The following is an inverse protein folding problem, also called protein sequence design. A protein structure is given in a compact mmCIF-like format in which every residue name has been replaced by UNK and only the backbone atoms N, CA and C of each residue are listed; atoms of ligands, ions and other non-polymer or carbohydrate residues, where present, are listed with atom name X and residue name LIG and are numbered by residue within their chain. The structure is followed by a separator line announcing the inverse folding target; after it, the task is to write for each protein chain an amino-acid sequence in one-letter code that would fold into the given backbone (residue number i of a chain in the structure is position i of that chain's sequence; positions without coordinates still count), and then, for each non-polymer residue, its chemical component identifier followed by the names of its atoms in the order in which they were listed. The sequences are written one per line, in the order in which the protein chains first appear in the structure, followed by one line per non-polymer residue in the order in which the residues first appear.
data_IF_592277492661
#
_entry.id   IF_592277492661
#
_cell.length_a   1.000
_cell.length_b   1.000
_cell.length_c   1.000
_cell.angle_alpha   90.00
_cell.angle_beta   90.00
_cell.angle_gamma   90.00
#
_symmetry.space_group_name_H-M   'P 1'
#
loop_
_entity.id
_entity.type
_entity.pdbx_description
1 polymer ?
#
# COMPACT_ATOMS: atom_id res chain seq x y z
N UNK A 1 -3.82 -12.57 -17.67
CA UNK A 1 -4.20 -11.59 -18.83
C UNK A 1 -5.48 -10.28 -18.63
N UNK A 2 -4.79 -8.98 -18.14
CA UNK A 2 -5.82 -8.52 -18.24
C UNK A 2 -7.14 -8.53 -18.98
N UNK A 3 -8.42 -8.30 -18.90
CA UNK A 3 -9.15 -7.86 -19.69
C UNK A 3 -8.92 -6.50 -19.90
N UNK A 4 -9.32 -6.08 -21.35
CA UNK A 4 -9.21 -4.80 -21.96
C UNK A 4 -10.54 -4.28 -21.61
N UNK A 5 -10.50 -3.00 -21.12
CA UNK A 5 -11.97 -1.61 -21.05
C UNK A 5 -13.16 -2.79 -21.29
N UNK A 6 -13.04 -2.69 -22.87
CA UNK A 6 -14.12 -3.38 -23.91
C UNK A 6 -14.56 -4.74 -23.19
N UNK A 7 -13.89 -5.55 -22.73
CA UNK A 7 -14.04 -6.89 -22.21
C UNK A 7 -14.60 -6.84 -21.17
N UNK A 8 -14.32 -6.20 -20.32
CA UNK A 8 -14.81 -6.15 -19.11
C UNK A 8 -16.29 -5.40 -18.70
N UNK A 9 -16.63 -4.31 -19.61
CA UNK A 9 -18.12 -4.15 -19.81
C UNK A 9 -18.88 -5.16 -20.25
N UNK A 10 -18.35 -5.86 -21.45
CA UNK A 10 -18.94 -7.28 -21.84
C UNK A 10 -19.61 -8.31 -20.63
N UNK A 11 -18.26 -8.74 -19.81
CA UNK A 11 -18.61 -9.31 -18.86
C UNK A 11 -19.32 -8.66 -18.05
N UNK A 12 -19.14 -7.71 -17.99
CA UNK A 12 -20.66 -6.86 -16.34
C UNK A 12 -21.97 -7.10 -17.42
N UNK A 13 -22.18 -6.77 -18.46
CA UNK A 13 -23.64 -7.15 -19.24
C UNK A 13 -23.84 -8.46 -19.19
N UNK A 14 -23.11 -9.61 -19.25
CA UNK A 14 -23.09 -11.20 -18.83
C UNK A 14 -23.20 -11.38 -17.64
N UNK A 15 -22.83 -10.78 -16.69
CA UNK A 15 -23.22 -11.12 -15.48
C UNK A 15 -24.17 -10.27 -14.63
N UNK A 16 -24.36 -8.82 -15.03
CA UNK A 16 -25.79 -8.76 -14.29
C UNK A 16 -26.76 -8.49 -15.20
N UNK A 17 -26.93 -8.48 -16.77
CA UNK A 17 -27.80 -8.35 -17.45
C UNK A 17 -27.91 -7.15 -17.72
N UNK A 18 -26.86 -6.14 -17.82
CA UNK A 18 -27.46 -4.41 -17.98
C UNK A 18 -25.95 -4.00 -18.61
N UNK A 19 -25.80 -2.72 -19.35
CA UNK A 19 -24.38 -2.49 -19.28
C UNK A 19 -23.71 -2.02 -18.17
N UNK A 20 -22.73 -1.94 -17.55
CA UNK A 20 -22.28 -0.67 -16.75
C UNK A 20 -22.24 0.99 -16.65
N UNK A 21 -22.73 1.71 -15.92
CA UNK A 21 -22.66 2.97 -16.48
C UNK A 21 -21.37 4.02 -16.51
N UNK A 22 -20.37 3.06 -15.72
CA UNK A 22 -18.83 3.47 -16.08
C UNK A 22 -17.64 2.60 -15.56
N UNK A 23 -16.63 2.22 -16.09
CA UNK A 23 -15.63 2.44 -15.34
C UNK A 23 -14.72 2.61 -14.75
N UNK A 24 -14.07 2.61 -13.63
CA UNK A 24 -13.08 3.51 -12.65
C UNK A 24 -11.91 2.49 -12.12
N UNK A 25 -10.53 2.81 -12.23
CA UNK A 25 -9.19 2.64 -12.48
C UNK A 25 -8.75 2.79 -10.94
N UNK A 26 -7.83 2.53 -10.06
CA UNK A 26 -6.68 2.87 -9.57
C UNK A 26 -6.10 1.89 -9.28
N UNK A 27 -4.51 2.28 -9.49
CA UNK A 27 -3.12 1.82 -9.53
C UNK A 27 -2.64 0.95 -8.63
N UNK A 28 -2.08 -0.33 -8.32
CA UNK A 28 -1.55 -0.44 -7.31
C UNK A 28 -0.06 0.33 -7.17
N UNK A 29 0.86 -0.29 -6.02
CA UNK A 29 2.07 0.71 -5.61
C UNK A 29 3.10 -0.15 -5.12
N UNK A 30 4.23 0.86 -5.36
CA UNK A 30 5.64 -0.27 -4.80
C UNK A 30 6.22 1.36 -4.21
N UNK A 31 6.75 1.25 -2.71
CA UNK A 31 7.32 2.06 -2.03
C UNK A 31 8.83 2.42 -2.28
N UNK A 32 9.44 3.24 -2.90
CA UNK A 32 11.04 3.58 -2.71
C UNK A 32 11.22 3.62 -1.29
N UNK A 33 10.60 3.97 -0.28
CA UNK A 33 11.68 4.09 0.91
C UNK A 33 9.88 4.75 1.70
N UNK A 34 10.91 4.03 3.15
CA UNK A 34 9.50 4.51 4.44
C UNK A 34 8.61 3.53 4.70
N UNK A 35 10.03 2.37 4.71
CA UNK A 35 8.75 1.09 5.02
C UNK A 35 8.64 0.98 7.02
N UNK A 36 7.01 0.63 6.62
CA UNK A 36 6.89 0.49 8.31
C UNK A 36 6.69 2.06 9.25
N UNK A 37 6.81 3.13 8.80
CA UNK A 37 7.28 4.69 9.44
C UNK A 37 5.92 5.00 8.86
N UNK A 38 4.49 4.78 8.11
CA UNK A 38 3.26 5.01 7.81
C UNK A 38 2.25 4.84 9.04
N UNK A 39 2.06 3.93 10.06
CA UNK A 39 1.62 3.78 11.20
C UNK A 39 2.05 4.44 12.37
N UNK A 40 3.51 4.92 12.15
CA UNK A 40 4.26 5.53 13.18
C UNK A 40 4.38 7.17 13.20
N UNK A 41 3.06 7.38 12.31
CA UNK A 41 2.97 8.47 11.75
C UNK A 41 4.64 9.59 11.20
N UNK A 42 4.73 8.91 10.21
CA UNK A 42 6.14 9.35 10.02
C UNK A 42 6.00 9.09 8.26
N UNK A 43 7.46 9.46 7.56
CA UNK A 43 7.20 9.87 6.26
C UNK A 43 7.42 8.45 4.92
N UNK A 44 6.26 8.21 4.36
CA UNK A 44 6.94 7.37 2.95
C UNK A 44 7.31 8.35 2.02
N UNK A 45 7.11 7.80 0.70
CA UNK A 45 7.81 8.01 -0.50
C UNK A 45 7.62 6.22 -1.68
N UNK A 46 5.60 6.05 -1.77
CA UNK A 46 5.61 5.36 -2.67
C UNK A 46 5.32 6.25 -3.82
N UNK A 47 5.02 5.11 -5.39
CA UNK A 47 4.45 5.64 -6.36
C UNK A 47 3.56 4.45 -6.81
N UNK A 48 2.49 5.21 -7.41
CA UNK A 48 1.88 4.40 -8.19
C UNK A 48 2.64 3.67 -9.03
N UNK A 49 2.12 2.44 -9.46
CA UNK A 49 2.38 1.63 -10.38
C UNK A 49 1.68 1.28 -11.78
N UNK A 50 2.01 0.45 -13.15
CA UNK A 50 1.10 0.72 -13.81
C UNK A 50 -0.14 -0.36 -13.75
N UNK A 51 -0.09 -1.22 -13.26
CA UNK A 51 -0.75 -2.35 -12.41
C UNK A 51 -2.08 -1.63 -12.08
N UNK A 52 -3.13 -2.16 -12.09
CA UNK A 52 -4.52 -1.22 -12.05
C UNK A 52 -5.64 -2.41 -11.50
N UNK A 53 -6.70 -2.27 -10.24
CA UNK A 53 -7.61 -2.75 -10.64
C UNK A 53 -8.57 -1.97 -11.04
N UNK A 54 -9.40 -2.70 -11.73
CA UNK A 54 -10.73 -1.96 -12.35
C UNK A 54 -11.67 -2.25 -11.92
N UNK A 55 -12.94 -1.60 -11.81
CA UNK A 55 -14.52 -1.96 -11.39
C UNK A 55 -15.75 -1.20 -12.60
N UNK A 56 -16.45 -1.98 -13.09
CA UNK A 56 -17.56 -1.83 -13.62
C UNK A 56 -18.54 -1.75 -12.75
N UNK A 57 -19.27 -0.15 -13.19
CA UNK A 57 -20.32 -0.53 -11.85
C UNK A 57 -21.47 0.03 -12.59
N UNK A 58 -22.70 -0.22 -12.28
CA UNK A 58 -23.97 0.42 -12.55
C UNK A 58 -24.47 1.06 -11.19
N UNK A 59 -25.19 1.72 -11.06
CA UNK A 59 -26.76 2.38 -9.61
C UNK A 59 -27.67 1.33 -10.65
N UNK A 60 -27.80 0.63 -9.28
CA UNK A 60 -29.54 0.03 -8.56
C UNK A 60 -30.53 1.10 -8.02
N UNK A 61 -31.72 0.05 -8.50
CA UNK A 61 -32.98 1.74 -7.82
C UNK A 61 -33.35 0.77 -6.45
N UNK A 62 -32.42 0.08 -6.09
CA UNK A 62 -32.45 -0.05 -4.42
C UNK A 62 -31.26 0.28 -3.67
N UNK A 63 -31.50 -0.43 -2.47
CA UNK A 63 -30.20 -0.54 -1.22
C UNK A 63 -29.26 -1.56 -1.46
N UNK A 64 -29.32 -2.41 -2.13
CA UNK A 64 -28.72 -3.55 -2.63
C UNK A 64 -26.92 -3.49 -3.51
N UNK A 65 -25.88 -3.92 -3.28
CA UNK A 65 -25.00 -3.62 -3.56
C UNK A 65 -24.59 -5.66 -3.98
N UNK A 66 -24.77 -5.85 -4.95
CA UNK A 66 -23.77 -7.47 -5.55
C UNK A 66 -22.76 -6.94 -5.88
N UNK A 67 -21.63 -7.68 -5.49
CA UNK A 67 -19.97 -7.86 -6.03
C UNK A 67 -19.44 -9.19 -6.74
N UNK A 68 -18.81 -8.76 -8.10
CA UNK A 68 -18.74 -9.77 -8.57
C UNK A 68 -17.48 -9.65 -9.16
N UNK A 69 -16.58 -11.04 -9.50
CA UNK A 69 -14.85 -10.26 -9.68
C UNK A 69 -14.83 -11.99 -11.10
N UNK A 70 -13.81 -11.06 -11.98
CA UNK A 70 -13.34 -11.73 -13.16
C UNK A 70 -12.51 -12.97 -12.87
N UNK A 71 -12.10 -13.07 -11.65
CA UNK A 71 -10.86 -13.98 -10.92
C UNK A 71 -11.72 -15.36 -10.17
N UNK A 72 -13.35 -15.32 -10.16
CA UNK A 72 -13.90 -16.23 -9.98
C UNK A 72 -15.62 -16.33 -10.91
N UNK A 73 -15.47 -16.31 -11.65
CA UNK A 73 -16.34 -16.15 -13.01
C UNK A 73 -17.51 -16.82 -12.37
N UNK A 74 -17.81 -17.88 -11.60
CA UNK A 74 -18.42 -19.17 -11.98
C UNK A 74 -19.35 -18.75 -10.07
N UNK A 75 -18.32 -17.98 -9.44
CA UNK A 75 -18.95 -17.67 -8.10
C UNK A 75 -20.20 -16.92 -8.50
N UNK A 76 -21.67 -16.66 -7.43
CA UNK A 76 -22.86 -16.14 -7.47
C UNK A 76 -22.10 -14.75 -7.17
N UNK A 77 -22.88 -13.41 -7.19
CA UNK A 77 -22.23 -12.41 -6.66
C UNK A 77 -22.70 -12.08 -5.61
N UNK A 78 -21.45 -11.61 -4.76
CA UNK A 78 -21.61 -11.48 -2.84
C UNK A 78 -23.00 -10.58 -3.08
N UNK A 79 -24.41 -10.63 -2.27
CA UNK A 79 -25.21 -9.38 -2.02
C UNK A 79 -24.93 -8.77 -0.83
N UNK A 80 -25.44 -7.64 -0.64
CA UNK A 80 -25.17 -6.87 0.86
C UNK A 80 -26.56 -6.12 0.98
N UNK A 81 -27.13 -5.30 1.69
CA UNK A 81 -27.80 -4.66 2.25
C UNK A 81 -27.07 -3.38 2.91
N UNK A 82 -27.02 -2.31 2.05
CA UNK A 82 -26.42 -0.81 2.13
C UNK A 82 -26.87 -0.72 4.01
N UNK A 83 -28.39 -0.55 3.73
CA UNK A 83 -28.62 -0.35 5.14
C UNK A 83 -28.46 -1.36 6.16
N UNK A 84 -27.97 -2.13 6.01
CA UNK A 84 -27.79 -3.47 7.23
C UNK A 84 -26.33 -3.47 7.15
N UNK A 85 -25.44 -3.29 6.75
CA UNK A 85 -23.60 -3.17 6.66
C UNK A 85 -23.36 -2.96 8.02
N UNK A 86 -22.81 -3.80 8.36
CA UNK A 86 -22.11 -3.22 9.88
C UNK A 86 -20.63 -3.43 9.84
N UNK A 87 -19.99 -2.54 10.85
CA UNK A 87 -18.26 -2.88 11.39
C UNK A 87 -18.27 -4.21 11.53
N UNK A 88 -17.02 -5.04 10.30
CA UNK A 88 -16.61 -6.29 10.19
C UNK A 88 -17.64 -7.24 10.07
N UNK A 89 -18.61 -6.94 9.46
CA UNK A 89 -20.19 -7.75 8.93
C UNK A 89 -19.91 -8.54 7.56
N UNK A 90 -18.47 -7.88 7.09
CA UNK A 90 -18.16 -9.40 5.80
C UNK A 90 -16.81 -9.66 5.92
N UNK A 91 -17.15 -11.06 5.41
CA UNK A 91 -15.93 -11.90 5.41
C UNK A 91 -15.26 -12.12 4.04
N UNK A 92 -13.99 -11.90 4.16
CA UNK A 92 -13.40 -12.46 2.79
C UNK A 92 -13.28 -11.20 1.85
N UNK A 93 -12.53 -11.40 0.37
CA UNK A 93 -12.74 -10.69 -0.29
C UNK A 93 -13.73 -9.25 -0.98
N UNK A 94 -14.94 -9.86 -0.71
CA UNK A 94 -16.31 -8.91 -0.77
C UNK A 94 -15.67 -7.89 0.69
N UNK A 95 -15.20 -7.76 1.53
CA UNK A 95 -14.76 -7.10 2.54
C UNK A 95 -14.49 -5.73 2.08
N UNK A 96 -13.69 -5.80 1.29
CA UNK A 96 -12.92 -4.53 0.57
C UNK A 96 -14.19 -3.40 -0.10
N UNK A 97 -14.20 -3.99 -1.32
CA UNK A 97 -15.57 -2.84 -1.81
C UNK A 97 -16.89 -2.63 -0.88
N UNK A 98 -17.23 -3.56 -0.23
CA UNK A 98 -18.53 -3.35 1.09
C UNK A 98 -18.08 -2.44 1.84
N UNK A 99 -16.66 -2.83 2.02
CA UNK A 99 -15.92 -1.85 3.85
C UNK A 99 -16.19 -0.78 2.86
N UNK A 100 -15.78 0.07 2.04
CA UNK A 100 -15.77 1.10 1.08
C UNK A 100 -16.69 1.65 1.28
N UNK A 101 -18.09 0.87 0.79
CA UNK A 101 -19.56 1.48 0.59
C UNK A 101 -19.69 1.82 2.21
N UNK A 102 -19.41 1.17 3.08
CA UNK A 102 -19.85 1.39 4.52
C UNK A 102 -19.48 2.43 4.81
N UNK A 103 -17.96 2.52 4.83
CA UNK A 103 -16.83 3.95 5.10
C UNK A 103 -17.32 5.08 4.55
N UNK A 104 -17.61 4.93 3.31
CA UNK A 104 -18.27 6.13 2.61
C UNK A 104 -19.96 6.49 3.77
N UNK A 105 -20.08 5.92 3.76
CA UNK A 105 -21.78 6.00 4.20
C UNK A 105 -21.84 6.59 5.95
N UNK A 106 -20.36 6.03 7.01
CA UNK A 106 -20.23 6.67 7.89
C UNK A 106 -19.31 8.34 7.87
N UNK A 107 -18.98 8.52 7.08
CA UNK A 107 -18.76 9.28 6.47
C UNK A 107 -19.61 10.71 6.24
N UNK A 108 -20.60 10.39 6.35
CA UNK A 108 -21.60 11.02 5.55
C UNK A 108 -22.47 10.94 4.28
N UNK A 109 -21.63 10.33 3.33
CA UNK A 109 -21.78 10.35 2.24
C UNK A 109 -22.61 8.91 1.69
N UNK A 110 -24.48 9.10 1.42
CA UNK A 110 -25.16 8.15 1.25
C UNK A 110 -24.82 7.73 -0.08
N UNK A 111 -24.45 6.09 -0.37
CA UNK A 111 -24.58 5.72 -1.94
C UNK A 111 -25.87 4.91 -2.04
N UNK A 112 -26.32 4.87 -3.37
CA UNK A 112 -27.40 4.00 -3.98
C UNK A 112 -26.74 2.51 -3.96
N UNK A 113 -27.62 1.98 -4.01
CA UNK A 113 -27.63 0.40 -4.59
C UNK A 113 -26.39 -0.35 -5.70
N UNK A 114 -26.10 -0.73 -6.16
CA UNK A 114 -24.96 -0.66 -7.18
C UNK A 114 -24.50 -2.52 -7.38
N UNK A 115 -24.15 -2.60 -8.82
CA UNK A 115 -24.00 -3.78 -9.10
C UNK A 115 -22.14 -3.40 -9.49
N UNK A 116 -21.32 -4.47 -8.89
CA UNK A 116 -20.00 -4.17 -9.04
C UNK A 116 -19.38 -5.17 -9.96
N UNK A 117 -18.52 -5.07 -10.53
CA UNK A 117 -17.64 -5.99 -11.24
C UNK A 117 -16.25 -5.86 -11.09
N UNK A 118 -15.40 -6.49 -10.59
CA UNK A 118 -13.82 -6.40 -10.42
C UNK A 118 -12.72 -7.20 -11.31
N UNK A 119 -12.18 -6.39 -11.69
CA UNK A 119 -10.92 -7.10 -12.52
C UNK A 119 -9.82 -6.70 -12.29
N UNK A 120 -8.73 -7.29 -11.82
CA UNK A 120 -7.37 -6.53 -11.63
C UNK A 120 -5.71 -7.47 -12.47
N UNK A 121 -4.81 -6.09 -12.53
CA UNK A 121 -3.69 -6.53 -13.30
C UNK A 121 -2.57 -6.63 -11.99
N UNK A 122 -2.46 -6.40 -10.82
CA UNK A 122 -2.35 -6.34 -9.54
C UNK A 122 -1.83 -7.73 -9.04
N UNK A 123 -0.78 -8.05 -8.91
CA UNK A 123 -0.75 -9.57 -8.23
C UNK A 123 -0.90 -9.36 -7.27
N UNK A 124 -2.25 -10.11 -6.62
CA UNK A 124 -2.55 -10.67 -6.09
C UNK A 124 -1.44 -11.30 -4.40
N UNK A 125 -1.60 -10.51 -3.31
CA UNK A 125 -1.10 -10.52 -1.99
C UNK A 125 0.94 -10.87 -2.52
N UNK A 126 1.27 -10.00 -4.39
CA UNK A 126 2.61 -9.51 -3.93
C UNK A 126 3.71 -8.61 -3.59
N UNK A 127 2.14 -7.66 -2.41
CA UNK A 127 3.02 -6.62 -1.35
C UNK A 127 2.39 -5.52 -2.74
N UNK A 128 1.92 -5.43 -3.55
CA UNK A 128 1.73 -4.28 -4.26
C UNK A 128 0.27 -3.54 -4.33
N UNK A 129 0.08 -3.90 -2.91
CA UNK A 129 -1.48 -3.14 -2.44
C UNK A 129 -2.60 -3.36 -3.58
N UNK A 130 -2.88 -4.32 -3.74
CA UNK A 130 -3.83 -5.33 -4.70
C UNK A 130 -5.20 -4.59 -3.55
N UNK A 131 -5.23 -4.92 -2.19
CA UNK A 131 -6.29 -4.57 -1.56
C UNK A 131 -6.65 -3.49 -1.85
N UNK A 132 -5.67 -1.97 -1.66
CA UNK A 132 -5.88 -0.61 -1.56
C UNK A 132 -6.17 -0.09 -3.04
N UNK A 133 -5.70 -0.74 -4.18
CA UNK A 133 -6.09 -0.57 -5.11
C UNK A 133 -7.73 -0.82 -5.79
N UNK A 134 -8.17 -2.06 -5.05
CA UNK A 134 -9.44 -2.12 -5.07
C UNK A 134 -10.71 -1.27 -4.44
N UNK A 135 -10.16 -0.98 -3.11
CA UNK A 135 -10.63 -0.02 -2.48
C UNK A 135 -10.74 1.14 -3.36
N UNK A 136 -9.88 1.66 -4.09
CA UNK A 136 -9.74 3.18 -4.29
C UNK A 136 -10.61 3.01 -5.46
N UNK A 137 -10.42 2.00 -6.30
CA UNK A 137 -11.49 1.75 -7.36
C UNK A 137 -12.90 2.04 -7.21
N UNK A 138 -13.30 1.61 -6.43
CA UNK A 138 -14.39 1.10 -5.52
C UNK A 138 -14.87 2.61 -5.12
N UNK A 139 -14.11 3.39 -4.03
CA UNK A 139 -14.33 4.77 -3.67
C UNK A 139 -13.89 5.52 -5.01
N UNK A 140 -13.38 5.58 -5.70
CA UNK A 140 -13.70 6.91 -6.94
C UNK A 140 -15.30 6.33 -7.92
N UNK A 141 -15.40 4.91 -8.03
CA UNK A 141 -16.82 4.85 -9.01
C UNK A 141 -17.82 5.56 -7.60
N UNK A 142 -17.99 5.13 -6.42
CA UNK A 142 -18.78 5.19 -5.96
C UNK A 142 -19.20 6.77 -5.23
N UNK A 143 -17.70 7.51 -5.77
CA UNK A 143 -18.11 8.93 -4.83
C UNK A 143 -18.80 9.91 -5.98
N UNK A 144 -18.13 9.10 -7.70
CA UNK A 144 -18.65 9.78 -8.39
C UNK A 144 -20.54 9.25 -9.00
N UNK A 145 -20.56 8.02 -8.75
CA UNK A 145 -22.39 7.43 -8.97
C UNK A 145 -23.09 8.36 -8.10
N UNK A 146 -22.45 8.67 -7.14
CA UNK A 146 -23.04 9.34 -5.79
C UNK A 146 -23.37 10.46 -5.81
N UNK A 147 -22.68 11.61 -6.49
CA UNK A 147 -21.79 12.84 -6.47
C UNK A 147 -22.34 13.46 -5.23
N UNK A 148 -21.00 12.22 -4.55
CA UNK A 148 -20.71 12.84 -3.14
C UNK A 148 -19.87 14.47 -2.73
N UNK A 149 -18.85 14.58 -3.96
CA UNK A 149 -17.98 15.58 -4.25
C UNK A 149 -16.73 15.32 -3.01
N UNK A 150 -16.31 13.83 -2.43
CA UNK A 150 -15.36 13.56 -1.65
C UNK A 150 -14.05 13.55 -2.96
N UNK A 151 -13.06 15.08 -2.17
CA UNK A 151 -11.54 15.03 -2.68
C UNK A 151 -10.80 13.28 -2.44
N UNK A 152 -9.59 13.16 -3.65
CA UNK A 152 -8.80 12.12 -3.18
C UNK A 152 -8.27 11.83 -2.07
N UNK A 153 -7.45 12.92 -1.49
CA UNK A 153 -7.44 12.72 -0.14
C UNK A 153 -8.15 12.62 0.88
N UNK A 154 -9.62 12.71 1.26
CA UNK A 154 -10.40 12.24 1.73
C UNK A 154 -10.78 11.06 1.49
N UNK A 155 -10.58 10.52 -0.28
CA UNK A 155 -11.10 8.97 -0.28
C UNK A 155 -9.92 8.04 -0.06
N UNK A 156 -9.15 8.58 -0.12
CA UNK A 156 -7.31 7.51 0.65
C UNK A 156 -7.73 7.25 2.58
N UNK A 157 -8.77 8.35 3.01
CA UNK A 157 -8.78 7.82 4.83
C UNK A 157 -10.03 7.34 4.55
N UNK A 158 -10.91 7.27 3.60
CA UNK A 158 -11.93 6.50 3.96
C UNK A 158 -11.71 5.23 2.92
N UNK A 159 -10.85 4.66 2.37
CA UNK A 159 -10.02 3.77 1.72
C UNK A 159 -9.41 3.02 3.20
N UNK A 160 -8.92 3.72 4.02
CA UNK A 160 -8.05 3.19 4.96
C UNK A 160 -9.07 3.08 6.08
N UNK A 161 -10.15 4.02 6.46
CA UNK A 161 -11.30 3.11 6.94
C UNK A 161 -11.72 1.65 7.16
N UNK A 162 -12.50 1.85 5.59
CA UNK A 162 -12.88 0.54 4.90
C UNK A 162 -11.68 -0.36 5.66
N UNK A 163 -10.35 -0.88 4.90
CA UNK A 163 -9.07 -1.67 5.10
C UNK A 163 -9.32 -1.99 7.04
N UNK A 164 -8.79 -0.95 8.07
CA UNK A 164 -9.31 -1.21 9.19
C UNK A 164 -10.46 -1.67 10.12
N UNK A 165 -11.85 -1.33 9.70
CA UNK A 165 -12.55 -1.64 10.57
C UNK A 165 -13.42 -2.81 9.79
N UNK A 166 -13.71 -2.85 8.45
CA UNK A 166 -14.57 -4.23 7.61
C UNK A 166 -13.85 -5.15 8.09
N UNK A 167 -12.39 -4.57 7.13
CA UNK A 167 -11.79 -5.81 7.03
C UNK A 167 -10.79 -6.24 8.14
N UNK A 168 -10.74 -5.20 9.55
CA UNK A 168 -9.57 -5.43 10.15
C UNK A 168 -8.57 -5.62 10.40
N UNK A 169 -7.56 -5.64 8.98
CA UNK A 169 -6.06 -5.57 9.03
C UNK A 169 -6.22 -3.55 9.22
N UNK A 170 -4.96 -3.83 9.85
CA UNK A 170 -4.11 -2.11 11.21
C UNK A 170 -3.26 -1.86 9.69
N UNK A 171 -3.53 -1.42 8.91
CA UNK A 171 -2.82 -0.51 7.72
C UNK A 171 -2.59 0.76 7.78
N UNK A 172 -1.93 1.48 7.31
CA UNK A 172 -1.69 3.07 7.80
C UNK A 172 -1.88 3.65 6.22
N UNK A 173 -2.06 4.82 6.14
CA UNK A 173 -2.68 5.79 4.89
C UNK A 173 -1.55 5.35 3.79
N UNK A 174 -0.45 5.02 3.57
CA UNK A 174 0.26 4.97 2.42
C UNK A 174 -0.69 4.59 1.35
N UNK A 175 -1.17 3.14 1.25
CA UNK A 175 -1.34 2.80 0.02
C UNK A 175 -2.57 3.23 -1.17
N UNK A 176 -3.58 3.29 0.07
CA UNK A 176 -4.63 4.08 -0.66
C UNK A 176 -4.30 5.78 -1.23
N UNK A 177 -3.49 6.74 -0.38
CA UNK A 177 -2.50 7.49 -0.70
C UNK A 177 -1.94 7.67 -1.46
N UNK A 178 -1.03 6.25 -2.04
CA UNK A 178 -0.07 6.51 -3.30
C UNK A 178 -0.73 6.16 -4.71
N UNK A 179 -2.07 5.47 -4.22
CA UNK A 179 -3.09 4.84 -5.47
C UNK A 179 -3.81 6.10 -5.77
N UNK A 180 -4.53 7.10 -4.83
CA UNK A 180 -5.58 8.41 -5.40
C UNK A 180 -4.38 9.08 -6.03
N UNK A 181 -3.54 9.61 -4.72
CA UNK A 181 -2.80 10.83 -4.64
C UNK A 181 -1.36 10.63 -6.47
N UNK A 182 -1.74 9.62 -7.02
CA UNK A 182 -0.14 9.47 -7.76
C UNK A 182 -0.10 10.11 -9.10
N UNK A 183 1.12 10.27 -9.50
CA UNK A 183 1.15 11.07 -11.11
C UNK A 183 2.35 10.27 -11.84
N UNK A 184 1.90 10.36 -13.22
CA UNK A 184 2.87 9.92 -13.81
C UNK A 184 4.21 10.46 -13.83
N UNK A 185 5.47 9.75 -14.08
CA UNK A 185 6.67 10.31 -13.58
C UNK A 185 7.19 10.87 -11.88
N UNK A 186 6.25 10.29 -11.10
CA UNK A 186 6.08 11.28 -9.99
C UNK A 186 5.96 10.05 -8.58
N UNK A 187 6.83 10.21 -7.78
CA UNK A 187 6.82 9.94 -6.59
C UNK A 187 5.64 10.53 -5.52
N UNK A 188 5.36 10.05 -5.07
CA UNK A 188 3.99 10.15 -3.52
C UNK A 188 4.74 10.41 -2.45
N UNK A 189 5.76 11.94 -2.00
CA UNK A 189 5.60 12.36 -0.60
C UNK A 189 4.73 12.47 0.74
N UNK A 190 4.95 11.37 1.66
CA UNK A 190 3.42 11.85 2.37
C UNK A 190 3.93 11.74 3.62
N UNK A 191 3.57 12.89 4.36
CA UNK A 191 3.40 12.95 5.86
C UNK A 191 2.18 12.21 6.52
N UNK A 192 2.34 10.72 7.10
CA UNK A 192 1.73 10.31 7.37
C UNK A 192 0.40 10.82 8.98
N UNK A 193 1.39 11.77 9.69
CA UNK A 193 0.72 12.69 10.38
C UNK A 193 -0.62 13.52 10.11
N UNK A 194 0.21 14.19 9.09
CA UNK A 194 -0.65 15.42 8.82
C UNK A 194 -1.70 14.83 7.52
N UNK A 195 -1.50 14.00 7.21
CA UNK A 195 -1.79 13.72 5.43
C UNK A 195 -1.82 14.27 4.40
N UNK A 196 -0.61 15.38 4.97
CA UNK A 196 0.00 16.42 3.37
C UNK A 196 0.79 15.51 2.75
N UNK A 197 0.42 15.73 1.10
CA UNK A 197 0.80 15.12 -0.09
C UNK A 197 1.57 16.15 -0.71
N UNK A 198 3.28 15.68 -1.66
CA UNK A 198 3.39 16.10 -2.27
C UNK A 198 4.09 15.36 -3.67
N UNK A 199 4.06 15.73 -4.78
CA UNK A 199 4.24 14.73 -5.52
C UNK A 199 5.95 15.18 -5.67
N UNK A 200 7.08 14.07 -6.01
CA UNK A 200 8.21 14.45 -6.14
C UNK A 200 8.57 13.96 -7.26
N UNK A 201 9.37 14.39 -8.42
CA UNK A 201 9.29 14.05 -9.81
C UNK A 201 10.16 12.83 -9.65
N UNK A 202 10.24 11.68 -10.56
CA UNK A 202 10.66 10.41 -10.86
C UNK A 202 10.27 9.74 -11.92
N UNK A 203 11.45 10.91 -12.62
CA UNK A 203 12.02 10.61 -13.97
C UNK A 203 13.01 9.62 -14.48
N UNK A 204 12.29 8.02 -13.95
CA UNK A 204 13.39 7.12 -14.32
C UNK A 204 13.78 7.15 -15.74
N UNK A 205 13.23 6.98 -16.72
CA UNK A 205 13.04 6.60 -18.21
C UNK A 205 14.31 7.86 -18.70
N UNK A 206 14.23 9.59 -18.61
CA UNK A 206 15.38 10.41 -18.56
C UNK A 206 16.42 10.33 -17.63
N UNK A 207 16.10 9.56 -16.50
CA UNK A 207 17.64 9.34 -15.94
C UNK A 207 18.92 7.75 -16.85
N UNK A 208 17.71 7.48 -17.89
CA UNK A 208 17.93 6.15 -18.38
C UNK A 208 18.04 4.78 -17.30
N UNK A 209 17.62 5.07 -16.19
CA UNK A 209 16.87 4.03 -15.00
C UNK A 209 15.59 3.09 -15.24
N UNK A 210 15.32 2.20 -14.95
CA UNK A 210 14.44 1.33 -14.96
C UNK A 210 14.25 1.45 -13.50
N UNK A 211 12.80 0.33 -12.80
CA UNK A 211 12.49 0.20 -11.66
C UNK A 211 12.01 -1.22 -12.14
N UNK A 212 13.00 -2.51 -11.24
CA UNK A 212 12.99 -3.97 -11.43
C UNK A 212 12.28 -4.06 -10.02
N UNK A 213 10.88 -4.49 -10.10
CA UNK A 213 10.31 -5.49 -8.94
C UNK A 213 10.24 -7.12 -8.97
N UNK A 214 11.25 -7.52 -7.81
CA UNK A 214 11.27 -9.10 -8.12
C UNK A 214 10.36 -9.69 -6.82
N UNK A 215 9.00 -10.16 -7.39
CA UNK A 215 8.48 -11.14 -6.33
C UNK A 215 9.31 -12.33 -5.98
N UNK A 216 9.04 -12.41 -4.33
CA UNK A 216 10.01 -13.97 -4.04
C UNK A 216 9.34 -15.00 -4.26
N UNK A 217 8.38 -14.86 -4.54
CA UNK A 217 7.18 -16.26 -4.55
C UNK A 217 6.72 -16.86 -3.42
N UNK A 218 7.53 -16.32 -2.57
CA UNK A 218 7.18 -16.48 -1.05
C UNK A 218 5.88 -16.24 -0.46
N UNK A 219 4.91 -17.13 -0.33
CA UNK A 219 3.41 -17.11 0.14
C UNK A 219 3.64 -17.58 1.84
N UNK A 220 4.00 -16.24 2.68
CA UNK A 220 3.40 -16.21 4.52
C UNK A 220 2.12 -16.43 5.21
N UNK A 221 1.92 -17.41 5.18
CA UNK A 221 0.61 -17.71 5.74
C UNK A 221 0.11 -17.10 6.94
N UNK A 222 1.11 -16.05 7.54
CA UNK A 222 1.15 -15.52 9.19
C UNK A 222 1.76 -14.02 8.74
N UNK A 223 1.51 -13.88 8.03
CA UNK A 223 1.61 -11.93 7.80
C UNK A 223 0.88 -10.91 8.58
N UNK A 224 -0.05 -11.27 9.41
CA UNK A 224 -0.95 -10.91 10.45
C UNK A 224 -0.17 -10.64 11.83
N UNK A 225 0.14 -11.67 12.33
CA UNK A 225 1.46 -11.68 13.18
C UNK A 225 2.36 -10.95 13.62
N UNK A 226 2.74 -11.21 12.21
CA UNK A 226 4.82 -10.68 12.55
C UNK A 226 4.33 -8.81 12.48
N UNK A 227 3.06 -8.19 11.28
CA UNK A 227 2.96 -6.73 11.27
C UNK A 227 2.50 -6.30 12.56
N UNK A 228 1.44 -7.27 13.16
CA UNK A 228 1.02 -6.49 14.59
C UNK A 228 1.99 -6.46 15.74
N UNK A 229 2.87 -7.41 15.57
CA UNK A 229 4.09 -7.81 16.45
C UNK A 229 4.69 -6.09 16.32
N UNK A 230 5.46 -5.85 15.12
CA UNK A 230 6.34 -5.05 14.63
C UNK A 230 5.55 -3.39 15.21
N UNK A 231 4.06 -3.60 15.00
CA UNK A 231 3.31 -1.87 15.65
C UNK A 231 3.64 -2.01 17.25
N UNK A 232 2.66 -3.41 17.97
CA UNK A 232 3.01 -3.03 19.34
C UNK A 232 4.38 -2.65 19.99
N UNK A 233 5.53 -3.24 19.00
CA UNK A 233 7.25 -2.95 19.39
C UNK A 233 7.12 -1.01 19.42
N UNK A 234 6.62 -0.88 18.41
CA UNK A 234 6.59 0.79 18.31
C UNK A 234 5.86 1.20 19.35
N UNK A 235 4.86 1.18 19.36
CA UNK A 235 4.17 1.69 20.18
C UNK A 235 4.70 1.90 21.56
N UNK A 236 5.32 0.63 22.13
CA UNK A 236 5.96 0.67 23.36
C UNK A 236 7.07 1.70 23.32
N UNK A 237 7.75 1.44 22.46
CA UNK A 237 9.07 2.29 21.99
C UNK A 237 8.56 4.11 22.16
N UNK A 238 7.85 4.46 21.80
CA UNK A 238 6.91 5.43 22.10
C UNK A 238 6.57 5.51 23.20
N UNK A 239 6.16 4.89 24.13
CA UNK A 239 5.54 5.02 25.45
C UNK A 239 6.79 4.99 26.17
N UNK A 240 7.77 3.99 26.68
CA UNK A 240 9.03 4.67 27.16
C UNK A 240 9.99 5.33 26.78
N UNK A 241 9.94 6.07 25.82
CA UNK A 241 10.42 7.00 24.98
C UNK A 241 9.84 8.57 25.51
N UNK A 242 8.44 8.49 25.82
CA UNK A 242 7.86 9.70 26.44
C UNK A 242 7.06 10.20 25.29
N UNK A 243 6.85 9.93 24.27
CA UNK A 243 6.23 10.59 22.74
C UNK A 243 5.25 9.95 22.08
N UNK A 244 4.53 10.64 21.78
CA UNK A 244 3.42 10.16 21.08
C UNK A 244 3.34 9.18 20.33
N UNK A 245 4.65 9.91 19.31
CA UNK A 245 4.92 8.50 18.32
C UNK A 245 6.44 8.45 18.12
N UNK A 246 6.78 7.61 17.47
CA UNK A 246 8.43 7.64 16.84
C UNK A 246 8.64 8.70 15.95
N UNK A 247 7.68 9.43 15.35
CA UNK A 247 8.03 10.26 14.40
C UNK A 247 8.63 11.27 15.14
N UNK A 248 8.33 11.47 16.47
CA UNK A 248 9.02 12.90 17.08
C UNK A 248 10.21 12.29 17.86
N UNK A 249 10.85 11.33 17.76
CA UNK A 249 12.53 10.80 17.63
C UNK A 249 13.20 11.38 16.74
N UNK A 250 14.82 11.70 16.86
CA UNK A 250 15.27 12.46 15.93
C UNK A 250 16.74 10.80 16.00
N UNK A 251 17.45 10.78 15.25
CA UNK A 251 18.76 10.23 15.22
C UNK A 251 19.77 10.22 16.71
N UNK A 252 19.41 11.76 17.20
CA UNK A 252 20.16 12.07 18.05
C UNK A 252 19.70 11.30 19.74
N UNK A 253 18.50 10.34 19.89
CA UNK A 253 17.50 10.18 20.65
C UNK A 253 17.65 8.53 20.99
N UNK A 254 18.64 8.61 19.66
CA UNK A 254 19.21 6.95 19.59
C UNK A 254 19.54 5.72 20.71
N UNK A 255 20.77 7.38 20.89
CA UNK A 255 21.70 6.91 22.28
C UNK A 255 20.91 6.65 24.13
N UNK A 256 19.60 7.33 24.23
CA UNK A 256 19.12 7.20 25.31
C UNK A 256 18.43 6.30 24.85
N UNK A 257 17.19 5.85 23.71
CA UNK A 257 16.88 4.76 23.64
C UNK A 257 17.62 3.68 23.86
N UNK A 258 18.72 3.49 23.73
CA UNK A 258 19.27 2.28 23.84
C UNK A 258 19.71 2.25 25.18
N UNK A 259 19.71 3.11 25.85
CA UNK A 259 19.40 2.61 27.56
C UNK A 259 18.93 2.61 28.03
N UNK A 260 17.09 2.53 27.66
CA UNK A 260 16.00 2.46 27.67
C UNK A 260 15.35 1.30 27.68
N UNK A 261 15.01 1.32 26.27
CA UNK A 261 14.64 -0.18 25.70
C UNK A 261 15.15 -1.60 25.81
N UNK A 262 14.48 -2.86 25.51
CA UNK A 262 14.96 -3.55 25.46
C UNK A 262 15.51 -3.86 24.05
N UNK A 263 16.30 -4.77 23.61
CA UNK A 263 17.00 -5.26 22.64
C UNK A 263 15.95 -5.11 20.96
N UNK A 264 14.64 -6.07 21.40
CA UNK A 264 13.83 -5.92 20.36
C UNK A 264 13.53 -4.40 19.46
N UNK A 265 12.68 -3.94 20.88
CA UNK A 265 11.78 -2.51 20.62
C UNK A 265 12.67 -1.50 20.28
N UNK A 266 14.31 -1.38 21.10
CA UNK A 266 15.54 -0.98 20.70
C UNK A 266 15.37 -0.75 18.53
N UNK A 267 15.78 -1.65 18.48
CA UNK A 267 15.83 -2.39 16.65
C UNK A 267 15.11 -1.65 16.15
N UNK A 268 13.70 -1.78 16.76
CA UNK A 268 12.30 -0.75 15.76
C UNK A 268 12.67 -0.05 15.71
N UNK A 269 12.76 0.73 16.73
CA UNK A 269 12.77 2.26 17.00
C UNK A 269 13.65 3.00 16.17
N UNK A 270 14.90 2.12 15.97
CA UNK A 270 16.11 2.78 15.46
C UNK A 270 15.89 2.73 14.01
N UNK A 271 14.97 1.65 13.57
CA UNK A 271 14.32 1.34 12.02
C UNK A 271 13.95 2.58 11.67
N UNK A 272 12.54 3.07 12.72
CA UNK A 272 11.90 4.27 12.33
C UNK A 272 12.25 5.46 12.55
N UNK A 273 12.97 5.66 13.36
CA UNK A 273 14.27 6.91 13.35
C UNK A 273 14.85 7.62 11.79
N UNK A 274 15.91 6.43 12.11
CA UNK A 274 16.57 6.62 10.69
C UNK A 274 15.89 6.21 9.39
N UNK A 275 14.80 5.43 9.18
CA UNK A 275 14.02 5.69 7.92
C UNK A 275 13.33 6.86 8.16
N UNK A 276 12.79 7.59 8.56
CA UNK A 276 11.89 8.72 8.58
C UNK A 276 13.05 10.07 8.13
N UNK A 277 13.86 9.97 8.74
CA UNK A 277 15.03 10.89 8.40
C UNK A 277 15.63 10.72 7.07
N UNK A 278 15.53 9.30 6.39
CA UNK A 278 15.83 8.86 5.17
C UNK A 278 15.23 9.16 4.51
N UNK A 279 13.94 9.39 4.61
CA UNK A 279 12.44 9.72 3.69
C UNK A 279 12.29 11.07 3.33
N UNK A 280 12.54 11.71 4.56
CA UNK A 280 12.85 13.26 4.84
C UNK A 280 13.85 13.83 3.63
N UNK A 281 14.99 13.60 3.05
CA UNK A 281 15.96 13.37 2.73
C UNK A 281 16.25 13.52 0.96
N UNK A 282 15.36 12.07 0.56
CA UNK A 282 14.84 12.35 -0.68
C UNK A 282 14.64 12.65 -1.33
N UNK A 283 13.32 13.76 -1.25
CA UNK A 283 12.90 14.34 -2.09
C UNK A 283 13.59 15.34 -2.85
N UNK A 284 14.68 15.90 -1.62
CA UNK A 284 15.92 16.97 -2.18
C UNK A 284 16.87 16.20 -3.45
N UNK A 285 16.92 15.12 -3.20
CA UNK A 285 17.76 14.10 -3.93
C UNK A 285 17.30 13.87 -5.12
N UNK A 286 16.18 13.46 -5.24
CA UNK A 286 15.19 13.62 -6.57
C UNK A 286 14.97 14.69 -7.33
N UNK A 287 14.71 15.55 -6.87
CA UNK A 287 14.58 16.95 -7.61
C UNK A 287 15.61 17.24 -8.54
N UNK A 288 15.15 17.42 -10.12
CA UNK A 288 15.99 17.98 -11.01
C UNK A 288 17.26 19.02 -10.63
N UNK A 289 18.52 18.65 -10.66
CA UNK A 289 19.63 19.59 -10.18
C UNK A 289 19.32 20.81 -11.27
N UNK A 290 18.65 21.91 -10.74
CA UNK A 290 18.44 23.21 -11.25
C UNK A 290 19.97 23.55 -11.60
N UNK A 291 20.37 23.84 -12.90
CA UNK A 291 21.81 24.12 -13.38
C UNK A 291 22.40 25.18 -12.64
N UNK A 292 23.55 24.91 -11.43
CA UNK A 292 24.33 25.23 -11.01
C UNK A 292 25.30 26.05 -11.97
N UNK A 293 25.31 26.45 -13.20
CA UNK A 293 26.13 26.89 -14.07
C UNK A 293 25.99 28.62 -14.26
N UNK A 294 26.18 29.13 -12.61
CA UNK A 294 26.42 30.28 -12.71
C UNK A 294 26.85 30.81 -11.61
N UNK A 295 28.17 30.73 -10.87
CA UNK A 295 28.83 31.58 -10.72
C UNK A 295 30.36 30.81 -9.86
N UNK A 296 31.03 31.12 -11.06
CA UNK A 296 32.50 31.18 -11.24
C UNK A 296 33.51 30.05 -10.31
N UNK A 297 34.63 29.07 -11.00
CA UNK A 297 35.84 28.85 -10.65
C UNK A 297 35.84 27.64 -9.33
N UNK A 298 35.90 26.35 -9.33
CA UNK A 298 36.78 25.50 -8.79
C UNK A 298 35.79 24.06 -9.15
N UNK A 299 36.85 23.57 -9.09
CA UNK A 299 37.17 21.89 -10.01
C UNK A 299 36.64 21.03 -9.24
N UNK A 300 35.36 20.29 -9.49
CA UNK A 300 35.01 19.14 -8.87
C UNK A 300 34.42 18.16 -9.67
N UNK A 301 34.68 16.97 -10.93
CA UNK A 301 34.30 16.29 -10.94
C UNK A 301 33.89 15.28 -10.50
N UNK A 302 32.13 15.32 -10.27
CA UNK A 302 31.60 14.25 -9.50
C UNK A 302 30.62 13.88 -10.39
N UNK A 303 30.62 12.89 -10.33
CA UNK A 303 29.75 11.48 -11.41
C UNK A 303 28.62 11.40 -10.23
N UNK A 304 27.42 10.90 -10.79
CA UNK A 304 26.17 10.70 -10.15
C UNK A 304 26.19 9.43 -9.72
N UNK A 305 26.86 9.67 -8.11
CA UNK A 305 25.52 8.11 -7.28
C UNK A 305 24.43 8.03 -6.42
N UNK A 306 23.45 8.16 -7.29
CA UNK A 306 22.34 7.46 -6.67
C UNK A 306 22.50 6.16 -6.08
N UNK A 307 23.39 5.80 -5.02
CA UNK A 307 23.53 4.55 -4.79
C UNK A 307 23.61 4.59 -3.07
N UNK A 308 22.52 4.01 -2.68
CA UNK A 308 22.27 3.55 -1.00
C UNK A 308 24.08 2.75 -0.56
N UNK A 309 25.22 3.09 -0.81
CA UNK A 309 26.43 2.46 -0.17
C UNK A 309 26.24 2.94 1.42
N UNK A 310 25.78 1.99 1.90
CA UNK A 310 26.18 1.74 3.36
C UNK A 310 27.08 0.53 3.45
N UNK A 311 28.68 0.76 3.93
CA UNK A 311 29.60 0.17 3.53
C UNK A 311 29.58 -0.39 4.95
N UNK A 312 28.71 -1.73 5.53
CA UNK A 312 29.34 -2.51 6.85
C UNK A 312 29.88 -3.56 6.18
N UNK A 313 30.50 -4.02 6.55
CA UNK A 313 31.83 -5.53 6.34
C UNK A 313 30.88 -6.32 7.07
N UNK A 314 30.30 -7.00 5.65
CA UNK A 314 29.48 -8.54 5.63
C UNK A 314 30.17 -9.31 6.16
N UNK A 315 30.61 -9.84 7.02
CA UNK A 315 31.27 -10.87 7.64
C UNK A 315 30.93 -12.17 6.99
N UNK A 316 31.53 -13.41 5.97
CA UNK A 316 30.77 -13.98 6.08
C UNK A 316 30.17 -15.24 6.60
N UNK A 317 28.73 -15.61 6.55
CA UNK A 317 28.31 -16.71 7.03
C UNK A 317 27.71 -17.33 6.11
N UNK A 318 28.48 -18.25 5.14
CA UNK A 318 28.82 -19.18 4.29
C UNK A 318 29.26 -20.24 4.75
N UNK A 319 28.82 -21.43 5.67
CA UNK A 319 29.37 -22.90 5.89
C UNK A 319 28.00 -24.08 4.88
N UNK A 320 28.46 -24.54 4.41
CA UNK A 320 27.70 -25.32 3.65
C UNK A 320 26.59 -26.55 4.46
N UNK A 321 25.70 -27.03 4.21
CA UNK A 321 24.71 -27.84 4.77
C UNK A 321 25.05 -29.17 3.82
N UNK A 322 26.12 -30.21 3.97
CA UNK A 322 26.45 -31.22 3.46
C UNK A 322 24.89 -32.32 4.35
N UNK A 323 24.65 -32.64 2.79
CA UNK A 323 23.30 -34.11 2.82
C UNK A 323 24.25 -35.33 3.28
N UNK A 324 23.82 -35.86 4.42
CA UNK A 324 24.23 -37.43 4.71
C UNK A 324 23.28 -38.54 4.49
N UNK A 325 23.39 -39.39 3.48
CA UNK A 325 22.07 -40.15 3.08
C UNK A 325 22.89 -41.35 4.17
N UNK A 326 21.94 -42.25 4.91
CA UNK A 326 21.90 -43.70 5.08
C UNK A 326 20.91 -44.07 5.01
N UNK A 327 21.26 -45.38 3.83
CA UNK A 327 20.50 -46.28 3.80
C UNK A 327 20.80 -47.44 4.86
N UNK A 328 19.72 -48.12 5.14
CA UNK A 328 19.52 -49.69 5.83
C UNK A 328 20.88 -50.35 6.29
N UNK A 329 20.69 -51.48 7.05
CA UNK A 329 20.18 -53.23 6.39
C UNK A 329 19.61 -53.57 7.61
N UNK A 330 18.94 -54.04 7.20
CA UNK A 330 17.62 -55.15 7.98
C UNK A 330 18.28 -56.19 8.85
N UNK A 331 17.20 -56.75 9.84
CA UNK A 331 17.04 -58.04 10.21
C UNK A 331 18.43 -58.62 11.03
N UNK A 332 18.15 -59.65 12.18
CA UNK A 332 17.30 -60.60 12.58
C UNK A 332 16.89 -60.50 14.18
N UNK A 333 15.72 -61.01 14.88
CA UNK A 333 15.08 -62.30 14.50
C UNK A 333 13.74 -62.38 15.67
#
# INVERSE_FOLDING_TARGET
MTSTPTDLAAAFTDRFGGEPDGLWSAPGRVNVIGEHTDYNDGFVLPFAIKHSTTVAAAVRPDRIVRVASTFAPDDAPVPADLDSLAEGGVEGWAAYPLGVLWALEQSGHRCPGMDLLVDSSVPVGAGLSSSAALECSVAVAANELSDAGVSRRELAAIGQLAENRMVGAPTGIMDQSASLLGEAGHAVFLDCRTTESRLVPLDLEGAGLELMVIDTRVSHSHSTGGYAARRRSCELGAELMGVPALRDLSVKDLAKAAGVLDEETFRRVRHIVTENARVWRTPSRCSPRRDRRRSGHSSWRATPRCGTTSRSPVRNWTRPWTRRSTREPSAPA
#
